data_IF_235144907765
#
_entry.id   IF_235144907765
#
_cell.length_a   1.000
_cell.length_b   1.000
_cell.length_c   1.000
_cell.angle_alpha   90.00
_cell.angle_beta   90.00
_cell.angle_gamma   90.00
#
_symmetry.space_group_name_H-M   'P 1'
#
loop_
_entity.id
_entity.type
_entity.pdbx_description
1 polymer ?
#
# COMPACT_ATOMS: atom_id res chain seq x y z
N UNK A 1 9.72 19.58 4.83
CA UNK A 1 10.68 17.99 4.66
C UNK A 1 11.16 18.44 3.09
N UNK A 2 12.01 17.96 3.56
CA UNK A 2 13.40 17.68 2.08
C UNK A 2 14.14 16.43 2.37
N UNK A 3 13.48 15.73 1.33
CA UNK A 3 13.73 13.99 1.35
C UNK A 3 14.81 14.12 0.46
N UNK A 4 15.98 13.84 1.33
CA UNK A 4 17.54 13.91 0.35
C UNK A 4 17.39 12.62 -1.07
N UNK A 5 17.63 13.22 -2.41
CA UNK A 5 17.51 12.30 -3.34
C UNK A 5 18.57 11.40 -3.64
N UNK A 6 18.92 10.06 -3.56
CA UNK A 6 19.51 9.46 -3.73
C UNK A 6 19.82 8.58 -4.91
N UNK A 7 20.35 8.17 -5.81
CA UNK A 7 20.46 6.76 -7.33
C UNK A 7 19.17 5.83 -6.53
N UNK A 8 19.61 5.24 -5.66
CA UNK A 8 18.93 4.09 -4.95
C UNK A 8 16.87 4.99 -4.80
N UNK A 9 16.43 5.66 -4.02
CA UNK A 9 15.37 6.60 -4.24
C UNK A 9 14.52 6.63 -5.10
N UNK A 10 15.61 7.30 -5.97
CA UNK A 10 14.99 7.57 -8.03
C UNK A 10 14.49 6.03 -8.45
N UNK A 11 15.23 5.27 -8.58
CA UNK A 11 14.76 4.13 -9.02
C UNK A 11 13.62 3.63 -8.08
N UNK A 12 14.05 3.56 -6.98
CA UNK A 12 12.23 3.03 -6.43
C UNK A 12 11.38 3.93 -6.59
N UNK A 13 11.58 5.39 -6.82
CA UNK A 13 10.23 6.20 -7.17
C UNK A 13 9.83 6.17 -8.83
N UNK A 14 10.97 6.05 -9.18
CA UNK A 14 10.20 5.10 -10.81
C UNK A 14 9.38 3.98 -10.68
N UNK A 15 9.91 2.80 -10.47
CA UNK A 15 9.12 1.70 -10.05
C UNK A 15 8.01 1.92 -9.53
N UNK A 16 7.62 2.71 -8.15
CA UNK A 16 6.65 3.24 -7.58
C UNK A 16 5.59 3.70 -8.52
N UNK A 17 6.55 4.79 -9.65
CA UNK A 17 5.58 5.37 -10.75
C UNK A 17 4.86 4.40 -11.57
N UNK A 18 5.36 2.97 -11.83
CA UNK A 18 5.01 2.03 -12.87
C UNK A 18 3.85 1.23 -12.13
N UNK A 19 4.18 0.56 -10.84
CA UNK A 19 3.65 -0.17 -9.93
C UNK A 19 2.14 0.72 -9.98
N UNK A 20 2.08 1.72 -9.78
CA UNK A 20 0.87 2.66 -9.48
C UNK A 20 0.32 3.43 -10.78
N UNK A 21 0.38 3.05 -11.92
CA UNK A 21 0.17 3.91 -13.04
C UNK A 21 0.65 5.01 -13.31
N UNK A 22 1.08 6.26 -12.53
CA UNK A 22 1.10 7.25 -11.68
C UNK A 22 2.50 8.20 -12.88
N UNK A 23 1.85 8.82 -13.22
CA UNK A 23 2.90 9.96 -13.85
C UNK A 23 3.76 10.82 -13.40
N UNK A 24 3.62 11.12 -12.23
CA UNK A 24 4.11 11.71 -11.14
C UNK A 24 4.60 11.76 -9.94
N UNK A 25 6.03 11.55 -8.93
CA UNK A 25 6.37 10.76 -7.95
C UNK A 25 5.51 11.18 -6.99
N UNK A 26 4.65 12.61 -6.92
CA UNK A 26 4.23 13.22 -6.09
C UNK A 26 2.61 12.15 -6.14
N UNK A 27 1.75 12.01 -6.90
CA UNK A 27 0.75 10.82 -6.80
C UNK A 27 0.77 9.39 -6.91
N UNK A 28 2.03 8.86 -7.16
CA UNK A 28 2.56 7.65 -6.76
C UNK A 28 2.74 7.37 -5.27
N UNK A 29 3.57 8.72 -4.72
CA UNK A 29 3.47 8.49 -2.93
C UNK A 29 2.37 8.59 -2.67
N UNK A 30 1.44 9.37 -3.35
CA UNK A 30 0.48 9.64 -2.45
C UNK A 30 -0.50 8.37 -2.35
N UNK A 31 -0.47 7.50 -3.61
CA UNK A 31 -1.16 6.18 -4.09
C UNK A 31 -0.88 5.24 -3.26
N UNK A 32 0.43 5.21 -2.90
CA UNK A 32 1.51 4.16 -1.85
C UNK A 32 1.11 4.52 -0.51
N UNK A 33 1.13 5.44 0.30
CA UNK A 33 0.71 5.87 1.36
C UNK A 33 -0.62 5.56 1.49
N UNK A 34 -1.99 6.31 0.63
CA UNK A 34 -2.88 5.64 0.79
C UNK A 34 -3.43 4.11 1.05
N UNK A 35 -2.54 3.39 0.04
CA UNK A 35 -2.97 1.64 0.16
C UNK A 35 -2.35 1.05 1.49
N UNK A 36 -0.86 1.68 1.93
CA UNK A 36 -0.31 1.54 3.18
C UNK A 36 -0.95 1.51 4.10
N UNK A 37 -1.61 2.59 4.69
CA UNK A 37 -2.75 3.46 5.57
C UNK A 37 -4.06 2.50 5.43
N UNK A 38 -4.36 2.01 4.48
CA UNK A 38 -6.19 1.31 4.54
C UNK A 38 -5.32 -0.38 4.42
N UNK A 39 -4.56 -0.75 4.20
CA UNK A 39 -4.33 -2.20 4.06
C UNK A 39 -3.03 -2.70 6.01
N UNK A 40 -2.76 -1.96 6.36
CA UNK A 40 -2.06 -1.60 7.69
C UNK A 40 -3.21 -1.33 8.81
N UNK A 41 -4.13 -0.44 8.79
CA UNK A 41 -4.98 -0.42 9.62
C UNK A 41 -3.86 0.50 10.35
N UNK A 42 -4.45 0.26 12.03
CA UNK A 42 -4.08 1.07 12.96
C UNK A 42 -4.12 2.59 13.37
N UNK A 43 -4.98 3.15 12.40
CA UNK A 43 -5.19 4.58 12.48
C UNK A 43 -6.64 5.45 12.50
N UNK A 44 -6.72 6.36 12.76
CA UNK A 44 -8.39 7.11 12.46
C UNK A 44 -9.05 6.99 11.28
N UNK A 45 -8.86 6.57 10.08
CA UNK A 45 -9.42 6.27 9.19
C UNK A 45 -9.55 4.87 8.78
N UNK A 46 -8.54 4.03 9.19
CA UNK A 46 -8.82 2.79 8.80
C UNK A 46 -8.22 1.78 10.60
N UNK A 47 -9.50 1.89 11.72
CA UNK A 47 -9.03 1.04 12.94
C UNK A 47 -8.47 -0.24 12.66
N UNK A 48 -8.74 -1.03 12.00
CA UNK A 48 -8.48 -2.59 11.12
C UNK A 48 -8.27 -2.30 9.99
N UNK A 49 -6.83 -3.28 9.62
CA UNK A 49 -6.33 -3.34 8.85
C UNK A 49 -6.72 -4.27 7.54
N UNK A 50 -7.17 -4.11 6.31
CA UNK A 50 -7.42 -5.02 5.08
C UNK A 50 -6.94 -6.30 5.74
N UNK A 51 -5.17 -6.20 5.44
CA UNK A 51 -4.44 -7.60 5.67
C UNK A 51 -4.98 -8.50 6.84
N UNK A 52 -5.09 -7.48 8.18
CA UNK A 52 -5.81 -8.48 9.38
C UNK A 52 -7.00 -9.03 8.89
N UNK A 53 -8.33 -8.46 8.34
CA UNK A 53 -9.16 -8.54 7.97
C UNK A 53 -9.26 -9.92 7.38
N UNK A 54 -8.34 -9.76 6.14
CA UNK A 54 -8.06 -10.96 4.85
C UNK A 54 -7.47 -12.20 6.14
N UNK A 55 -6.67 -12.07 6.76
CA UNK A 55 -6.35 -12.91 7.68
C UNK A 55 -7.29 -13.35 8.31
N UNK A 56 -8.21 -13.46 9.31
CA UNK A 56 -8.98 -13.78 10.10
C UNK A 56 -10.15 -14.41 9.11
N UNK A 57 -10.16 -13.86 7.96
CA UNK A 57 -11.48 -14.73 6.96
C UNK A 57 -10.52 -15.69 6.41
N UNK A 58 -9.64 -15.84 6.34
CA UNK A 58 -8.48 -17.03 5.92
C UNK A 58 -8.42 -18.11 7.15
N UNK A 59 -8.59 -17.30 8.54
CA UNK A 59 -8.30 -18.66 9.24
C UNK A 59 -10.11 -18.94 9.96
N UNK A 60 -11.11 -18.18 9.63
CA UNK A 60 -12.36 -18.57 9.91
C UNK A 60 -12.64 -19.72 8.39
N UNK A 61 -12.61 -19.70 7.55
CA UNK A 61 -12.73 -20.44 6.57
C UNK A 61 -11.67 -21.61 5.49
N UNK A 62 -10.77 -21.44 6.21
CA UNK A 62 -9.27 -22.20 5.95
C UNK A 62 -8.48 -21.17 4.46
N UNK A 63 -8.98 -20.52 4.04
CA UNK A 63 -8.28 -19.65 2.64
C UNK A 63 -8.77 -18.40 2.50
N UNK A 64 -8.04 -17.94 1.58
CA UNK A 64 -9.40 -17.09 0.97
C UNK A 64 -8.23 -16.95 -0.84
N UNK A 65 -9.79 -16.52 -1.69
CA UNK A 65 -9.55 -16.66 -3.35
C UNK A 65 -9.01 -15.37 -3.50
N UNK A 66 -8.80 -15.18 -4.81
CA UNK A 66 -8.67 -13.70 -5.61
C UNK A 66 -9.82 -12.75 -5.63
N UNK A 67 -10.90 -13.82 -5.70
CA UNK A 67 -11.98 -12.67 -5.15
C UNK A 67 -12.53 -12.26 -3.97
N UNK A 68 -11.74 -12.75 -2.83
CA UNK A 68 -11.72 -12.25 -1.96
C UNK A 68 -10.59 -10.87 -1.51
N UNK A 69 -9.66 -11.02 -2.04
CA UNK A 69 -8.76 -9.81 -2.42
C UNK A 69 -8.85 -8.92 -2.70
#
# INVERSE_FOLDING_TARGET
>A
MRIRDTDKRQREWEMLQEATGEKTRSKAIDAAVRYYLKMAGGNAAAPTGSVEELMQVAEDQGSVTPAEI
#
